data_IF_118367114989
#
_entry.id   IF_118367114989
#
_cell.length_a   1.000
_cell.length_b   1.000
_cell.length_c   1.000
_cell.angle_alpha   90.00
_cell.angle_beta   90.00
_cell.angle_gamma   90.00
#
_symmetry.space_group_name_H-M   'P 1'
#
loop_
_entity.id
_entity.type
_entity.pdbx_description
1 polymer ?
#
# COMPACT_ATOMS: atom_id res chain seq x y z
N UNK A 1 18.14 20.63 -35.19
CA UNK A 1 17.23 19.61 -34.33
C UNK A 1 17.80 18.52 -34.44
N UNK A 2 18.67 18.32 -33.41
CA UNK A 2 18.78 16.37 -32.99
C UNK A 2 17.83 15.84 -32.80
N UNK A 3 17.18 14.67 -33.45
CA UNK A 3 15.71 14.33 -33.60
C UNK A 3 15.87 13.50 -31.94
N UNK A 4 14.46 13.95 -31.11
CA UNK A 4 14.54 13.46 -29.97
C UNK A 4 14.63 11.61 -30.09
N UNK A 5 15.53 11.58 -29.52
CA UNK A 5 15.13 9.69 -29.27
C UNK A 5 14.37 9.40 -28.42
N UNK A 6 14.13 8.29 -28.67
CA UNK A 6 12.95 7.83 -27.56
C UNK A 6 14.00 7.17 -26.93
N UNK A 7 14.70 6.62 -26.69
CA UNK A 7 15.72 6.26 -25.70
C UNK A 7 16.19 6.80 -24.61
N UNK A 8 16.47 8.32 -24.83
CA UNK A 8 16.57 9.46 -24.06
C UNK A 8 15.23 9.88 -23.25
N UNK A 9 14.47 10.27 -23.82
CA UNK A 9 12.91 10.12 -22.87
C UNK A 9 12.90 8.67 -22.03
N UNK A 10 12.50 7.77 -22.55
CA UNK A 10 12.41 6.82 -21.81
C UNK A 10 13.80 6.83 -20.61
N UNK A 11 14.97 6.62 -20.88
CA UNK A 11 15.76 6.37 -19.75
C UNK A 11 15.32 8.07 -18.55
N UNK A 12 14.75 9.11 -19.35
CA UNK A 12 14.55 9.92 -18.21
C UNK A 12 13.31 9.64 -17.46
N UNK A 13 12.39 9.05 -17.72
CA UNK A 13 11.08 8.38 -16.93
C UNK A 13 11.38 7.40 -15.83
N UNK A 14 12.56 6.62 -16.48
CA UNK A 14 13.04 5.80 -15.39
C UNK A 14 13.92 6.40 -14.54
N UNK A 15 14.64 7.47 -14.72
CA UNK A 15 15.61 8.22 -14.25
C UNK A 15 15.45 8.58 -12.89
N UNK A 16 13.44 9.21 -13.46
CA UNK A 16 12.19 9.79 -12.39
C UNK A 16 11.94 8.55 -11.47
N UNK A 17 11.32 8.02 -12.18
CA UNK A 17 10.91 6.48 -11.44
C UNK A 17 11.86 6.06 -10.07
N UNK A 18 13.30 5.77 -10.33
CA UNK A 18 14.06 5.11 -9.31
C UNK A 18 14.44 6.01 -8.93
N UNK A 19 14.36 7.19 -8.70
CA UNK A 19 14.45 8.68 -8.14
C UNK A 19 13.48 8.66 -6.82
N UNK A 20 12.35 8.31 -7.33
CA UNK A 20 11.52 8.17 -6.74
C UNK A 20 10.90 7.20 -5.53
N UNK A 21 11.67 5.41 -6.23
CA UNK A 21 11.82 4.07 -5.09
C UNK A 21 12.69 5.02 -4.10
N UNK A 22 13.61 6.00 -4.62
CA UNK A 22 14.96 6.02 -3.89
C UNK A 22 15.04 6.84 -2.57
N UNK A 23 13.73 8.02 -2.88
CA UNK A 23 12.85 8.87 -2.20
C UNK A 23 12.29 7.97 -1.13
N UNK A 24 11.41 7.05 -1.90
CA UNK A 24 10.09 6.69 -0.67
C UNK A 24 10.87 5.67 0.23
N UNK A 25 11.90 5.08 -0.15
CA UNK A 25 12.88 3.75 0.63
C UNK A 25 13.73 4.42 2.14
N UNK A 26 13.86 5.79 1.37
CA UNK A 26 15.00 6.55 2.25
C UNK A 26 14.27 7.87 3.25
N UNK A 27 12.71 7.94 3.55
CA UNK A 27 12.03 8.65 4.28
C UNK A 27 12.29 7.95 5.67
N UNK A 28 12.66 8.77 6.43
CA UNK A 28 12.84 8.49 7.83
C UNK A 28 11.43 7.61 8.44
N UNK A 29 10.17 8.52 8.26
CA UNK A 29 9.33 7.84 9.03
C UNK A 29 8.29 7.15 7.95
N UNK A 30 8.01 5.82 8.66
CA UNK A 30 6.95 5.06 7.97
C UNK A 30 5.62 5.90 7.11
N UNK A 31 4.68 6.72 8.09
CA UNK A 31 4.03 7.68 7.71
C UNK A 31 4.46 8.89 7.08
N UNK A 32 5.61 9.06 6.93
CA UNK A 32 5.93 10.49 5.54
C UNK A 32 5.77 9.94 4.12
N UNK A 33 5.98 10.84 3.18
CA UNK A 33 5.07 9.98 1.58
C UNK A 33 5.76 10.68 0.88
N UNK A 34 5.51 10.09 -0.37
CA UNK A 34 5.70 11.24 -1.58
C UNK A 34 4.63 11.49 -2.52
N UNK A 35 4.33 12.12 -3.37
CA UNK A 35 3.61 12.28 -4.46
C UNK A 35 4.53 12.57 -5.69
N UNK A 36 4.26 11.61 -6.72
CA UNK A 36 4.43 11.25 -8.23
C UNK A 36 3.96 12.23 -8.93
N UNK A 37 4.58 13.05 -9.71
CA UNK A 37 4.37 13.96 -11.08
C UNK A 37 2.76 14.99 -10.18
N UNK A 38 3.09 15.71 -9.32
CA UNK A 38 2.93 16.59 -8.04
C UNK A 38 2.55 17.82 -8.70
N UNK A 39 3.53 18.96 -8.03
CA UNK A 39 4.24 20.16 -8.30
C UNK A 39 5.39 19.76 -9.09
N UNK A 40 6.29 19.26 -8.90
CA UNK A 40 7.61 18.77 -9.45
C UNK A 40 7.57 17.23 -9.81
N UNK A 41 8.15 16.64 -10.36
CA UNK A 41 8.22 15.47 -10.79
C UNK A 41 8.14 14.64 -9.78
N UNK A 42 8.87 14.82 -8.28
CA UNK A 42 8.09 14.13 -7.14
C UNK A 42 8.29 14.98 -6.15
N UNK A 43 7.27 15.01 -5.29
CA UNK A 43 7.31 15.76 -3.93
C UNK A 43 7.20 15.12 -2.85
N UNK A 44 8.40 15.70 -2.33
CA UNK A 44 8.59 14.65 -1.21
C UNK A 44 7.49 15.23 0.04
N UNK A 45 6.88 14.72 0.98
CA UNK A 45 6.08 14.97 1.98
C UNK A 45 7.25 14.41 3.48
N UNK A 46 6.91 14.81 4.85
CA UNK A 46 6.96 14.75 5.89
C UNK A 46 5.77 15.52 6.90
N UNK A 47 5.96 15.64 8.40
CA UNK A 47 5.08 15.91 8.82
C UNK A 47 4.60 17.57 9.09
N UNK A 48 6.05 18.18 8.56
CA UNK A 48 5.92 19.78 8.63
C UNK A 48 6.41 19.84 7.30
N UNK A 49 7.18 19.11 6.51
CA UNK A 49 7.08 20.12 5.62
C UNK A 49 7.50 19.75 3.79
N UNK A 50 7.36 20.34 2.85
CA UNK A 50 7.32 19.37 1.28
C UNK A 50 8.56 19.98 0.90
N UNK A 51 9.45 19.07 0.08
CA UNK A 51 9.99 19.19 -0.93
C UNK A 51 9.87 18.71 -2.47
N UNK A 52 9.78 20.02 -3.07
CA UNK A 52 9.35 19.22 -4.37
C UNK A 52 10.56 19.18 -4.97
N UNK A 53 10.96 18.14 -6.08
CA UNK A 53 12.16 17.52 -7.12
C UNK A 53 11.59 17.61 -8.41
N UNK A 54 12.61 18.13 -9.04
CA UNK A 54 12.48 18.15 -10.52
C UNK A 54 14.13 17.39 -11.23
N UNK A 55 13.70 16.47 -11.55
CA UNK A 55 14.68 15.50 -12.16
C UNK A 55 15.12 15.88 -13.76
N UNK A 56 16.64 16.15 -14.01
CA UNK A 56 16.96 16.30 -15.44
C UNK A 56 17.74 15.36 -15.90
N UNK A 57 17.52 14.39 -16.43
CA UNK A 57 18.54 13.66 -16.95
C UNK A 57 19.20 13.47 -18.79
N UNK A 58 20.23 14.34 -18.43
CA UNK A 58 21.20 14.48 -20.56
C UNK A 58 22.31 14.10 -20.26
N UNK A 59 22.62 12.24 -19.69
CA UNK A 59 23.99 11.99 -19.79
C UNK A 59 24.56 12.50 -21.08
N UNK A 60 23.90 12.63 -22.54
CA UNK A 60 24.81 12.69 -23.50
C UNK A 60 25.02 13.72 -23.93
N UNK A 61 24.83 14.90 -23.23
CA UNK A 61 24.35 16.37 -23.72
C UNK A 61 25.73 17.22 -22.56
N UNK A 62 26.53 18.56 -22.28
CA UNK A 62 26.84 19.17 -21.55
C UNK A 62 25.91 19.79 -21.05
N UNK A 63 26.09 20.20 -19.99
CA UNK A 63 25.41 21.61 -19.01
C UNK A 63 25.32 22.84 -19.67
N UNK A 64 24.47 23.67 -19.85
CA UNK A 64 24.40 24.64 -19.39
C UNK A 64 23.38 25.43 -19.11
N UNK A 65 23.06 26.49 -18.39
CA UNK A 65 21.95 27.06 -18.01
C UNK A 65 20.67 26.90 -18.29
N UNK A 66 20.41 26.59 -20.19
CA UNK A 66 19.33 27.35 -20.64
C UNK A 66 18.34 25.64 -20.81
N UNK A 67 19.13 24.40 -20.59
CA UNK A 67 18.20 22.90 -19.67
C UNK A 67 17.66 23.17 -18.52
N UNK A 68 18.22 23.64 -17.28
CA UNK A 68 17.36 24.00 -16.29
C UNK A 68 16.29 25.30 -16.11
N UNK A 69 16.55 25.76 -16.83
CA UNK A 69 15.98 27.46 -16.31
C UNK A 69 14.55 27.35 -16.91
N UNK A 70 13.70 26.35 -17.58
CA UNK A 70 12.44 26.21 -17.37
C UNK A 70 11.88 25.71 -15.79
N UNK A 71 12.83 24.88 -15.77
CA UNK A 71 12.08 23.99 -14.31
C UNK A 71 12.62 25.34 -13.00
N UNK A 72 13.74 26.27 -13.46
CA UNK A 72 13.73 27.25 -12.36
C UNK A 72 12.16 28.01 -12.18
N UNK A 73 12.01 28.57 -13.18
CA UNK A 73 10.95 29.83 -13.70
C UNK A 73 9.82 28.87 -13.03
N UNK A 74 9.53 27.83 -13.49
CA UNK A 74 8.03 26.92 -13.08
C UNK A 74 8.29 26.82 -11.04
N UNK A 75 9.38 25.86 -10.64
CA UNK A 75 9.60 26.84 -9.20
C UNK A 75 9.32 28.02 -8.54
N UNK A 76 9.57 29.08 -9.10
CA UNK A 76 9.43 30.49 -8.83
C UNK A 76 7.78 30.46 -9.20
N UNK A 77 7.63 30.42 -9.99
CA UNK A 77 5.64 30.90 -10.22
C UNK A 77 4.37 30.16 -9.23
N UNK A 78 6.08 28.92 -8.99
CA UNK A 78 4.81 27.98 -8.09
C UNK A 78 5.52 28.69 -6.47
N UNK A 79 6.49 29.19 -6.42
CA UNK A 79 6.80 29.46 -4.75
C UNK A 79 5.92 31.24 -4.85
N UNK A 80 5.85 32.06 -6.03
CA UNK A 80 4.50 33.51 -6.05
C UNK A 80 3.65 33.01 -5.71
N UNK A 81 3.03 31.93 -6.06
CA UNK A 81 1.39 31.56 -6.23
C UNK A 81 1.09 30.64 -4.47
N UNK A 82 2.14 29.92 -3.94
CA UNK A 82 2.35 29.34 -3.13
C UNK A 82 1.85 30.76 -1.65
N UNK A 83 2.99 32.00 -1.96
CA UNK A 83 2.72 32.88 -1.06
C UNK A 83 2.22 33.96 -0.86
N UNK A 84 1.03 33.72 -2.30
CA UNK A 84 0.43 35.30 -2.29
C UNK A 84 -0.89 34.31 -2.04
N UNK A 85 -1.28 33.02 -1.73
CA UNK A 85 -2.03 32.17 -1.61
C UNK A 85 -2.03 32.01 -0.06
N UNK A 86 -1.06 32.63 0.86
CA UNK A 86 -0.83 32.25 2.22
C UNK A 86 -0.46 30.61 2.18
N UNK A 87 -0.09 29.91 1.83
CA UNK A 87 0.23 28.81 1.51
C UNK A 87 1.18 28.19 2.30
N UNK A 88 1.64 26.87 3.37
CA UNK A 88 2.73 26.24 3.86
C UNK A 88 3.91 27.04 2.40
N UNK A 89 5.29 27.04 3.77
CA UNK A 89 6.27 26.81 2.18
C UNK A 89 6.57 26.04 1.65
N UNK A 90 6.94 25.70 0.27
CA UNK A 90 7.54 24.57 -0.05
C UNK A 90 8.94 24.73 -0.29
N UNK A 91 9.71 23.86 -0.15
CA UNK A 91 10.94 23.53 -0.62
C UNK A 91 11.67 23.43 -2.08
N UNK A 92 12.07 23.85 -3.06
CA UNK A 92 12.32 23.10 -4.25
C UNK A 92 14.22 22.72 -4.58
N UNK A 93 14.33 21.26 -5.28
CA UNK A 93 15.36 20.75 -5.42
C UNK A 93 15.43 20.86 -7.13
N UNK A 94 15.94 21.15 -7.53
CA UNK A 94 16.40 20.30 -9.19
C UNK A 94 17.73 19.53 -9.49
N UNK A 95 17.16 17.63 -9.66
CA UNK A 95 18.28 16.88 -9.32
C UNK A 95 18.79 16.48 -11.01
N UNK A 96 19.50 16.96 -11.11
CA UNK A 96 20.49 16.74 -13.02
C UNK A 96 21.53 16.13 -13.04
N UNK A 97 21.22 15.37 -14.01
CA UNK A 97 23.02 14.83 -14.28
C UNK A 97 23.30 14.84 -16.01
N UNK A 98 24.29 15.12 -16.11
CA UNK A 98 25.05 15.40 -17.23
C UNK A 98 26.34 15.09 -16.94
N UNK A 99 26.92 14.57 -18.57
CA UNK A 99 27.72 14.44 -19.23
C UNK A 99 29.25 15.20 -18.92
N UNK A 100 29.24 16.55 -19.10
CA UNK A 100 30.41 17.37 -18.68
C UNK A 100 29.13 19.01 -18.68
N UNK A 101 29.98 20.02 -18.34
CA UNK A 101 29.74 21.13 -18.18
C UNK A 101 29.43 22.03 -17.13
N UNK A 102 29.70 21.06 -15.62
CA UNK A 102 28.72 21.16 -14.46
C UNK A 102 29.79 22.53 -14.06
N UNK A 103 30.67 22.76 -14.14
CA UNK A 103 31.97 24.22 -13.59
C UNK A 103 31.03 25.40 -14.24
N UNK A 104 30.15 25.26 -15.63
CA UNK A 104 29.85 26.73 -15.53
C UNK A 104 28.81 26.97 -14.43
N UNK A 105 28.05 26.44 -13.44
CA UNK A 105 26.95 27.03 -12.57
C UNK A 105 28.55 26.57 -11.53
N UNK A 106 28.30 27.88 -10.90
CA UNK A 106 29.18 28.57 -9.74
C UNK A 106 28.19 28.59 -8.89
N UNK A 107 28.13 27.90 -7.44
CA UNK A 107 27.12 28.10 -6.09
C UNK A 107 28.01 28.65 -5.03
N UNK A 108 26.96 29.55 -3.73
CA UNK A 108 25.86 29.99 -4.10
C UNK A 108 25.00 30.47 -5.27
N UNK A 109 23.92 30.80 -5.76
CA UNK A 109 23.60 31.60 -6.98
C UNK A 109 22.79 32.67 -6.09
N UNK A 110 23.26 33.85 -6.24
CA UNK A 110 22.78 34.87 -6.17
C UNK A 110 21.71 35.31 -6.91
N UNK A 111 21.28 36.59 -6.37
CA UNK A 111 20.07 37.07 -7.24
C UNK A 111 20.13 37.77 -8.76
N UNK A 112 21.12 38.35 -8.50
CA UNK A 112 21.72 39.18 -10.26
C UNK A 112 21.97 37.70 -11.43
N UNK A 113 22.67 36.49 -10.81
CA UNK A 113 22.81 34.97 -11.25
C UNK A 113 21.48 34.89 -11.66
N UNK A 114 20.27 34.09 -10.99
CA UNK A 114 18.92 33.97 -10.65
C UNK A 114 18.70 34.91 -12.14
N UNK A 115 18.65 36.24 -12.42
CA UNK A 115 18.08 36.80 -12.73
C UNK A 115 18.71 36.79 -14.23
N UNK A 116 19.86 36.77 -14.55
CA UNK A 116 20.31 37.06 -15.73
C UNK A 116 20.31 35.69 -16.58
N UNK A 117 20.39 34.55 -15.76
CA UNK A 117 20.93 33.04 -16.49
C UNK A 117 19.15 32.15 -16.49
N UNK A 118 18.29 32.38 -15.40
CA UNK A 118 17.41 31.62 -15.59
C UNK A 118 15.80 32.47 -16.03
N UNK A 119 16.14 33.84 -15.33
CA UNK A 119 14.69 34.58 -15.31
C UNK A 119 14.53 35.26 -16.57
N UNK A 120 15.67 35.43 -17.24
CA UNK A 120 15.58 36.34 -18.48
C UNK A 120 15.53 35.30 -19.68
N UNK A 121 14.80 35.59 -20.55
CA UNK A 121 14.43 34.85 -21.80
C UNK A 121 13.86 35.14 -23.11
N UNK A 122 13.86 34.77 -24.13
CA UNK A 122 13.62 35.35 -25.12
C UNK A 122 12.69 34.76 -26.13
N UNK A 123 11.00 35.03 -26.15
CA UNK A 123 10.26 34.11 -26.38
C UNK A 123 9.86 35.13 -27.88
N UNK A 124 9.48 34.71 -29.49
CA UNK A 124 9.17 35.44 -30.25
C UNK A 124 10.31 36.74 -30.45
N UNK A 125 11.40 36.53 -30.23
CA UNK A 125 11.98 37.46 -30.20
C UNK A 125 12.37 38.84 -29.65
N UNK A 126 11.16 39.13 -28.65
CA UNK A 126 11.29 39.77 -27.40
C UNK A 126 11.66 39.14 -25.93
N UNK A 127 12.50 39.69 -25.51
CA UNK A 127 12.96 39.71 -24.58
C UNK A 127 12.28 39.76 -23.19
N UNK A 128 12.08 38.38 -22.51
CA UNK A 128 11.15 38.70 -21.13
C UNK A 128 11.70 38.53 -19.75
N UNK A 129 11.69 38.94 -18.97
CA UNK A 129 12.15 38.79 -17.62
C UNK A 129 10.95 38.45 -16.31
N UNK A 130 11.26 36.94 -16.36
CA UNK A 130 10.44 36.29 -15.78
C UNK A 130 9.39 37.10 -14.10
N UNK A 131 10.98 37.64 -13.49
CA UNK A 131 10.52 38.04 -12.34
C UNK A 131 9.40 38.84 -12.24
N UNK A 132 9.55 40.64 -13.46
CA UNK A 132 9.16 41.12 -13.76
C UNK A 132 7.63 41.15 -13.75
N UNK A 133 7.41 39.45 -14.94
CA UNK A 133 5.92 39.44 -15.28
C UNK A 133 5.02 39.14 -13.86
N UNK A 134 6.00 38.47 -12.59
CA UNK A 134 5.34 37.90 -12.11
C UNK A 134 5.72 39.00 -10.54
N UNK A 135 6.24 40.59 -10.75
CA UNK A 135 5.89 41.27 -9.88
C UNK A 135 6.82 41.13 -8.89
N UNK A 136 8.12 40.23 -8.99
CA UNK A 136 8.83 40.09 -7.33
C UNK A 136 9.95 40.68 -7.36
N UNK A 137 10.21 41.55 -6.08
CA UNK A 137 11.64 42.20 -6.04
C UNK A 137 12.53 41.20 -5.43
N UNK A 138 13.72 41.98 -5.18
CA UNK A 138 14.92 41.10 -5.14
C UNK A 138 14.65 40.61 -3.85
N UNK A 139 14.27 41.25 -2.80
CA UNK A 139 14.17 40.45 -1.48
C UNK A 139 13.66 39.14 -1.57
N UNK A 140 12.18 38.80 -3.09
CA UNK A 140 10.91 37.86 -3.11
C UNK A 140 12.02 37.02 -3.37
N UNK A 141 13.11 37.41 -4.58
CA UNK A 141 14.20 36.69 -5.07
C UNK A 141 14.71 35.86 -3.90
N UNK A 142 15.52 36.72 -3.31
CA UNK A 142 16.63 36.00 -2.21
C UNK A 142 15.64 34.93 -1.12
N UNK A 143 14.41 35.47 -0.69
CA UNK A 143 13.43 34.39 -0.27
C UNK A 143 13.42 33.16 -0.82
N UNK A 144 13.09 33.19 -2.42
CA UNK A 144 12.96 31.91 -3.30
C UNK A 144 14.56 31.04 -2.94
N UNK A 145 15.72 31.78 -3.46
CA UNK A 145 17.04 31.06 -3.29
C UNK A 145 17.30 30.34 -1.67
N UNK A 146 16.96 30.64 -1.08
CA UNK A 146 16.66 30.31 0.59
C UNK A 146 16.27 28.79 0.23
N UNK A 147 15.08 28.65 -0.35
CA UNK A 147 14.36 27.45 -0.53
C UNK A 147 14.46 26.67 -1.60
N UNK A 148 15.44 27.15 -2.43
CA UNK A 148 16.10 26.38 -3.84
C UNK A 148 17.80 25.73 -3.48
N UNK A 149 17.14 24.63 -4.24
CA UNK A 149 18.62 23.60 -4.15
C UNK A 149 18.39 23.38 -5.52
N UNK A 150 19.97 23.22 -6.15
CA UNK A 150 20.27 22.96 -7.12
C UNK A 150 21.48 22.17 -7.67
N UNK A 151 21.35 20.81 -7.92
CA UNK A 151 22.26 20.00 -7.93
C UNK A 151 22.69 19.27 -9.27
N UNK A 152 23.52 19.42 -10.02
CA UNK A 152 23.67 19.17 -11.26
C UNK A 152 24.84 18.14 -11.42
N UNK A 153 25.04 17.60 -10.03
CA UNK A 153 26.08 16.38 -10.13
C UNK A 153 25.79 15.41 -9.57
N UNK A 154 24.17 14.97 -10.05
CA UNK A 154 23.75 14.31 -9.43
C UNK A 154 24.20 12.80 -10.00
N UNK A 155 23.75 11.61 -9.56
CA UNK A 155 23.97 10.33 -9.66
C UNK A 155 23.40 10.03 -10.89
N UNK A 156 24.90 9.20 -11.78
CA UNK A 156 24.24 8.45 -12.98
C UNK A 156 23.04 7.49 -13.10
N UNK A 157 22.40 7.44 -14.20
CA UNK A 157 21.45 6.72 -14.38
C UNK A 157 21.94 5.19 -13.74
N UNK A 158 23.43 4.79 -13.97
CA UNK A 158 23.30 3.23 -13.39
C UNK A 158 23.93 3.25 -11.98
N UNK A 159 24.14 3.83 -11.59
CA UNK A 159 24.44 3.91 -10.26
C UNK A 159 23.67 4.34 -9.33
N UNK A 160 22.37 5.34 -10.00
CA UNK A 160 21.23 5.24 -9.11
C UNK A 160 20.19 4.31 -9.08
N UNK A 161 20.63 3.52 -10.09
CA UNK A 161 19.62 2.36 -10.03
C UNK A 161 20.18 1.01 -8.92
N UNK A 162 21.70 1.43 -8.92
CA UNK A 162 22.61 0.35 -7.98
C UNK A 162 22.11 0.59 -6.61
N UNK A 163 21.95 2.29 -6.39
CA UNK A 163 21.26 2.49 -5.21
C UNK A 163 20.07 1.38 -4.73
N UNK A 164 18.94 2.05 -5.80
CA UNK A 164 17.43 1.68 -5.47
C UNK A 164 17.47 0.05 -5.41
N UNK A 165 18.41 -0.61 -5.84
CA UNK A 165 18.57 -2.72 -5.78
C UNK A 165 19.33 -2.79 -3.79
N UNK A 166 20.06 -1.54 -3.66
CA UNK A 166 20.99 -1.89 -2.26
C UNK A 166 19.58 -1.68 -1.07
N UNK A 167 19.12 -0.30 -1.85
CA UNK A 167 18.09 0.22 -0.67
C UNK A 167 16.95 -0.53 -0.18
N UNK A 168 16.55 -1.57 -1.97
CA UNK A 168 15.44 -2.86 -1.39
C UNK A 168 16.08 -4.35 -1.00
N UNK A 169 17.15 -4.08 -1.37
CA UNK A 169 17.66 -5.30 -0.36
C UNK A 169 17.61 -5.26 1.13
N UNK A 170 17.96 -4.01 1.59
CA UNK A 170 17.91 -3.40 3.19
C UNK A 170 16.33 -3.37 3.83
N UNK A 171 15.78 -3.08 2.78
CA UNK A 171 14.33 -2.92 3.47
C UNK A 171 13.68 -4.33 3.63
N UNK A 172 13.94 -5.04 2.56
CA UNK A 172 13.26 -6.22 2.72
C UNK A 172 13.92 -7.82 2.97
N UNK A 173 15.05 -7.37 3.45
CA UNK A 173 16.35 -8.29 3.85
C UNK A 173 16.31 -9.61 3.02
N UNK A 174 17.09 -9.01 1.53
CA UNK A 174 16.32 -10.18 0.72
C UNK A 174 18.02 -10.13 -0.19
N UNK A 175 18.09 -11.01 -0.99
CA UNK A 175 19.35 -11.52 -2.00
C UNK A 175 19.18 -10.32 -2.98
N UNK A 176 20.17 -9.93 -3.46
CA UNK A 176 20.24 -9.02 -4.80
C UNK A 176 19.22 -9.27 -6.01
N UNK A 177 19.53 -10.51 -6.01
CA UNK A 177 18.67 -11.56 -7.46
C UNK A 177 17.24 -11.09 -7.19
N UNK A 178 16.50 -11.03 -5.72
CA UNK A 178 15.20 -10.98 -5.71
C UNK A 178 15.06 -9.70 -5.42
N UNK A 179 16.24 -8.68 -5.03
CA UNK A 179 15.85 -6.84 -4.85
C UNK A 179 15.22 -6.24 -6.69
N UNK A 180 16.65 -7.06 -7.62
CA UNK A 180 16.51 -6.29 -8.85
C UNK A 180 14.84 -7.33 -9.68
N UNK A 181 15.20 -8.51 -9.68
CA UNK A 181 13.60 -9.42 -10.57
C UNK A 181 12.49 -9.14 -9.82
N UNK A 182 12.41 -9.00 -8.47
CA UNK A 182 10.84 -8.84 -7.77
C UNK A 182 11.09 -7.45 -7.68
N UNK A 183 11.08 -7.24 -6.09
CA UNK A 183 11.00 -6.10 -5.94
C UNK A 183 11.37 -4.68 -6.23
N UNK A 184 11.78 -4.89 -7.21
CA UNK A 184 12.61 -3.32 -8.38
C UNK A 184 11.38 -3.16 -9.31
N UNK A 185 10.74 -4.47 -9.78
CA UNK A 185 9.72 -4.45 -10.80
C UNK A 185 8.47 -4.34 -10.05
N UNK A 186 7.99 -4.58 -9.10
CA UNK A 186 6.94 -3.87 -8.24
C UNK A 186 6.98 -2.55 -8.03
N UNK A 187 7.98 -2.36 -7.47
CA UNK A 187 8.36 -1.08 -7.20
C UNK A 187 8.31 0.18 -8.40
N UNK A 188 8.75 -0.24 -9.73
CA UNK A 188 8.54 0.12 -10.96
C UNK A 188 7.51 0.40 -11.21
N UNK A 189 6.41 -0.71 -10.92
CA UNK A 189 4.86 -0.91 -11.54
C UNK A 189 3.85 0.01 -10.52
N UNK A 190 4.58 -0.16 -9.34
CA UNK A 190 3.68 0.79 -8.38
C UNK A 190 3.67 2.64 -8.87
N UNK A 191 5.11 2.81 -9.23
CA UNK A 191 5.55 4.42 -9.91
C UNK A 191 4.80 4.64 -11.17
N UNK A 192 5.05 3.87 -11.76
CA UNK A 192 4.14 3.86 -13.25
C UNK A 192 2.47 4.66 -12.93
N UNK A 193 1.77 3.35 -12.09
CA UNK A 193 0.53 3.49 -11.43
C UNK A 193 0.37 4.51 -11.19
N UNK A 194 0.97 5.29 -10.10
CA UNK A 194 0.79 6.17 -8.96
C UNK A 194 0.67 7.42 -10.49
N UNK A 195 2.04 7.68 -11.17
CA UNK A 195 1.82 8.90 -12.02
C UNK A 195 0.86 9.26 -13.17
N UNK A 196 0.42 7.84 -13.61
CA UNK A 196 -0.56 8.24 -14.21
C UNK A 196 -2.37 8.49 -13.54
N UNK A 197 -2.28 8.27 -12.42
CA UNK A 197 -3.95 8.48 -11.72
C UNK A 197 -4.39 9.95 -12.28
N UNK A 198 -5.37 10.13 -13.04
CA UNK A 198 -5.96 11.45 -13.13
C UNK A 198 -5.70 12.62 -12.22
N UNK A 199 -6.08 12.24 -10.30
CA UNK A 199 -6.08 13.08 -9.66
C UNK A 199 -4.74 13.44 -8.96
N UNK A 200 -4.06 14.35 -9.10
CA UNK A 200 -2.73 14.51 -8.25
C UNK A 200 -3.20 14.15 -6.49
N UNK A 201 -4.29 13.56 -5.75
CA UNK A 201 -4.24 13.72 -4.56
C UNK A 201 -4.21 11.72 -4.43
N UNK A 202 -4.41 11.21 -5.35
CA UNK A 202 -4.44 9.55 -5.63
C UNK A 202 -2.62 9.36 -6.39
N UNK A 203 -2.15 10.22 -6.35
CA UNK A 203 -0.13 9.82 -7.05
C UNK A 203 0.58 9.88 -5.85
N UNK A 204 -0.18 9.95 -4.53
CA UNK A 204 0.54 10.09 -3.00
C UNK A 204 0.75 8.39 -2.66
N UNK A 205 1.70 8.49 -1.66
CA UNK A 205 2.56 6.83 -1.06
C UNK A 205 2.94 7.14 -0.20
N UNK A 206 2.09 6.63 1.05
CA UNK A 206 3.42 6.44 2.49
C UNK A 206 4.45 5.80 2.23
N UNK A 207 5.42 5.97 3.01
CA UNK A 207 7.16 4.81 3.02
C UNK A 207 6.06 3.05 3.35
N UNK A 208 5.22 3.24 3.98
CA UNK A 208 4.46 1.95 4.87
C UNK A 208 3.80 1.25 4.06
N UNK A 209 2.97 1.89 2.85
CA UNK A 209 1.68 1.38 2.11
C UNK A 209 2.72 1.26 0.71
N UNK A 210 3.58 1.88 0.42
CA UNK A 210 5.30 1.68 -0.64
C UNK A 210 5.59 0.57 -0.44
N UNK A 211 5.77 -0.17 1.16
CA UNK A 211 6.41 -1.79 1.26
C UNK A 211 5.73 -2.60 0.84
N UNK A 212 4.25 -2.55 2.24
CA UNK A 212 2.94 -3.07 2.21
C UNK A 212 3.12 -3.71 0.25
N UNK A 213 2.47 -2.71 -0.22
CA UNK A 213 2.28 -2.40 -1.94
C UNK A 213 3.15 -3.52 -2.57
N UNK A 214 4.14 -3.25 -2.40
CA UNK A 214 5.24 -3.56 -3.31
C UNK A 214 5.99 -5.37 -2.97
N UNK A 215 5.38 -5.50 -1.94
CA UNK A 215 5.26 -6.58 -1.35
C UNK A 215 4.72 -7.82 -1.52
N UNK A 216 4.33 -8.57 -3.15
CA UNK A 216 3.35 -9.46 -3.29
C UNK A 216 4.28 -11.20 -3.25
N UNK A 217 5.25 -10.96 -2.32
CA UNK A 217 6.10 -12.31 -2.28
C UNK A 217 4.80 -13.93 -1.89
N UNK A 218 4.14 -13.40 -1.13
CA UNK A 218 2.42 -14.68 -0.98
C UNK A 218 2.46 -15.12 -1.83
N UNK A 219 1.38 -14.14 -2.41
CA UNK A 219 0.54 -14.44 -3.94
C UNK A 219 1.58 -15.02 -4.88
N UNK A 220 2.76 -14.49 -5.00
CA UNK A 220 4.26 -15.01 -6.02
C UNK A 220 4.48 -16.32 -5.69
N UNK A 221 4.57 -17.32 -4.53
CA UNK A 221 5.13 -18.07 -4.11
C UNK A 221 3.87 -18.96 -4.21
N UNK A 222 2.64 -18.65 -3.45
CA UNK A 222 1.53 -19.28 -3.78
C UNK A 222 1.02 -20.15 -5.03
N UNK A 223 1.47 -19.22 -6.01
CA UNK A 223 1.62 -19.25 -7.65
C UNK A 223 2.25 -20.36 -8.42
N UNK A 224 3.53 -20.19 -7.76
CA UNK A 224 4.68 -21.10 -8.18
C UNK A 224 4.61 -22.20 -7.70
N UNK A 225 4.31 -22.32 -6.42
CA UNK A 225 4.09 -23.28 -5.65
C UNK A 225 2.73 -24.26 -5.98
N UNK A 226 1.74 -23.86 -6.19
CA UNK A 226 0.60 -24.44 -6.97
C UNK A 226 1.07 -25.19 -8.72
N UNK A 227 1.80 -23.99 -9.26
CA UNK A 227 2.39 -24.37 -10.73
C UNK A 227 3.79 -25.59 -10.58
N UNK A 228 3.94 -25.80 -9.66
CA UNK A 228 5.01 -26.60 -9.72
C UNK A 228 5.21 -27.89 -8.68
N UNK A 229 3.87 -27.81 -7.90
CA UNK A 229 3.66 -29.06 -7.25
C UNK A 229 2.37 -29.59 -7.22
N UNK A 230 1.35 -28.59 -7.57
CA UNK A 230 -0.38 -28.90 -7.92
C UNK A 230 -0.80 -28.35 -6.61
N UNK A 231 -2.49 -28.41 -6.83
CA UNK A 231 -3.35 -27.65 -5.55
C UNK A 231 -3.51 -28.65 -4.65
N UNK A 232 -3.53 -30.12 -4.52
CA UNK A 232 -3.48 -31.31 -3.84
C UNK A 232 -2.14 -30.64 -2.71
N UNK A 233 -1.50 -30.95 -3.61
CA UNK A 233 0.05 -30.87 -1.93
C UNK A 233 0.15 -29.46 -1.69
N UNK A 234 -0.40 -28.38 -2.41
CA UNK A 234 -0.22 -27.32 -2.00
C UNK A 234 -1.84 -27.18 -0.39
N UNK A 235 -3.05 -27.44 -0.33
CA UNK A 235 -3.19 -27.48 0.06
C UNK A 235 -3.54 -28.71 1.45
N UNK A 236 -2.71 -29.63 1.38
CA UNK A 236 -2.47 -30.80 2.37
C UNK A 236 -1.05 -30.11 2.87
N UNK A 237 -0.14 -29.12 2.48
CA UNK A 237 0.85 -28.03 3.04
C UNK A 237 0.10 -27.80 4.58
N UNK A 238 -1.21 -26.87 4.08
CA UNK A 238 -1.69 -25.55 4.33
C UNK A 238 -2.21 -26.25 5.39
N UNK A 239 -3.18 -27.52 5.45
CA UNK A 239 -3.88 -28.24 6.20
C UNK A 239 -2.71 -28.61 7.69
N UNK A 240 -1.41 -29.48 7.15
CA UNK A 240 -0.70 -29.55 7.82
C UNK A 240 0.17 -28.38 8.87
N UNK A 241 -0.08 -27.33 7.88
CA UNK A 241 0.45 -26.09 8.89
C UNK A 241 -0.31 -25.98 9.76
N UNK A 242 -1.30 -26.06 10.02
CA UNK A 242 -2.66 -25.05 10.60
C UNK A 242 -3.30 -25.79 11.06
N UNK A 243 -3.83 -26.82 10.37
CA UNK A 243 -5.02 -27.69 10.91
C UNK A 243 -4.99 -28.68 11.12
N UNK A 244 -3.97 -29.43 11.58
CA UNK A 244 -3.52 -30.95 11.88
C UNK A 244 -3.48 -31.49 13.92
N UNK A 245 -3.98 -30.11 14.55
CA UNK A 245 -3.75 -30.01 15.92
C UNK A 245 -4.66 -31.69 16.35
N UNK A 246 -3.99 -32.49 16.86
CA UNK A 246 -4.80 -33.70 17.87
C UNK A 246 -5.82 -33.55 18.85
N UNK A 247 -5.61 -32.40 19.50
CA UNK A 247 -6.05 -31.85 20.33
C UNK A 247 -6.19 -30.25 20.22
N UNK A 248 -7.62 -30.14 20.11
CA UNK A 248 -8.02 -28.80 20.12
C UNK A 248 -8.24 -27.68 21.46
N UNK A 249 -7.30 -27.31 21.85
CA UNK A 249 -7.00 -25.99 22.59
C UNK A 249 -8.63 -25.12 22.51
N UNK A 250 -9.30 -25.09 23.65
CA UNK A 250 -9.96 -24.30 23.95
C UNK A 250 -9.75 -22.42 23.52
N UNK A 251 -9.23 -22.23 22.63
CA UNK A 251 -8.88 -20.74 21.94
C UNK A 251 -10.27 -19.96 21.12
N UNK A 252 -9.98 -19.00 20.90
CA UNK A 252 -11.33 -18.57 20.16
C UNK A 252 -11.18 -18.16 19.03
N UNK A 253 -11.28 -18.65 18.20
CA UNK A 253 -11.01 -19.08 16.68
C UNK A 253 -12.06 -18.41 15.81
N UNK A 254 -11.16 -17.55 15.07
CA UNK A 254 -12.44 -17.07 13.81
C UNK A 254 -11.83 -17.26 12.45
N UNK A 255 -12.71 -17.62 11.83
CA UNK A 255 -12.62 -18.40 10.47
C UNK A 255 -13.25 -16.78 9.70
N UNK A 256 -12.60 -15.89 8.82
CA UNK A 256 -12.98 -15.25 7.82
C UNK A 256 -13.06 -15.91 7.02
N UNK A 257 -14.08 -15.71 5.92
CA UNK A 257 -14.34 -16.42 4.40
C UNK A 257 -14.59 -15.34 3.63
N UNK A 258 -13.94 -15.03 2.87
CA UNK A 258 -14.33 -14.10 1.35
C UNK A 258 -15.21 -14.70 0.35
N UNK A 259 -16.12 -14.07 0.18
CA UNK A 259 -16.72 -14.72 -1.16
C UNK A 259 -16.83 -14.03 -2.54
N UNK A 260 -17.25 -14.14 -3.95
CA UNK A 260 -17.37 -13.98 -4.74
C UNK A 260 -18.96 -13.64 -4.64
N UNK A 261 -19.65 -12.19 -4.43
CA UNK A 261 -21.12 -12.76 -4.64
C UNK A 261 -21.78 -13.01 -6.05
N UNK A 262 -20.37 -12.96 -7.30
CA UNK A 262 -21.58 -12.85 -8.54
C UNK A 262 -21.63 -14.64 -8.96
N UNK A 263 -20.07 -15.35 -8.27
CA UNK A 263 -20.07 -16.63 -8.13
C UNK A 263 -20.87 -17.60 -6.81
N UNK A 264 -21.04 -17.24 -5.75
CA UNK A 264 -21.31 -17.86 -4.66
C UNK A 264 -22.31 -19.02 -4.88
N UNK A 265 -22.07 -20.10 -4.77
CA UNK A 265 -23.01 -21.52 -4.30
C UNK A 265 -23.52 -21.26 -2.76
N UNK A 266 -24.27 -21.10 -2.70
CA UNK A 266 -25.20 -21.23 -1.19
C UNK A 266 -24.98 -22.71 -0.29
N UNK A 267 -25.10 -23.32 -1.28
CA UNK A 267 -24.58 -24.95 -0.53
C UNK A 267 -23.47 -25.18 0.12
N UNK A 268 -22.41 -24.68 -0.56
CA UNK A 268 -21.02 -24.79 -0.49
C UNK A 268 -20.48 -23.77 0.54
N UNK A 269 -21.27 -22.28 0.69
CA UNK A 269 -20.75 -21.99 1.85
C UNK A 269 -21.87 -22.75 3.47
N UNK A 270 -22.64 -23.36 3.12
CA UNK A 270 -23.44 -24.04 4.43
C UNK A 270 -22.77 -25.10 4.45
N UNK A 271 -21.96 -25.75 3.50
CA UNK A 271 -21.09 -26.99 3.81
C UNK A 271 -19.79 -26.38 3.96
N UNK A 272 -19.35 -25.26 4.03
CA UNK A 272 -18.05 -24.44 4.81
C UNK A 272 -18.28 -23.73 6.46
N UNK A 273 -19.25 -23.75 6.37
CA UNK A 273 -19.78 -23.71 8.12
C UNK A 273 -20.14 -24.88 8.78
N UNK A 274 -21.26 -25.81 8.34
CA UNK A 274 -21.15 -26.72 8.96
C UNK A 274 -19.68 -27.67 9.27
N UNK A 275 -18.86 -27.77 7.93
CA UNK A 275 -17.66 -28.11 8.11
C UNK A 275 -16.67 -27.58 9.36
N UNK A 276 -16.76 -25.89 9.63
CA UNK A 276 -16.03 -26.10 10.64
C UNK A 276 -16.86 -26.28 11.77
N UNK A 277 -17.78 -26.04 12.21
CA UNK A 277 -18.65 -26.19 13.46
C UNK A 277 -18.53 -27.83 13.89
N UNK A 278 -18.48 -28.57 13.25
CA UNK A 278 -18.13 -29.71 12.96
C UNK A 278 -16.42 -30.47 13.68
N UNK A 279 -15.80 -29.42 12.88
CA UNK A 279 -14.71 -29.55 13.22
C UNK A 279 -13.69 -28.76 14.35
N UNK A 280 -14.36 -27.44 14.46
CA UNK A 280 -13.35 -26.43 15.21
C UNK A 280 -14.66 -26.50 16.81
N UNK A 281 -15.46 -26.78 16.92
CA UNK A 281 -16.37 -27.02 18.29
C UNK A 281 -15.69 -28.20 19.21
N UNK A 282 -16.14 -27.76 20.39
CA UNK A 282 -16.37 -29.09 21.26
C UNK A 282 -17.67 -28.43 22.39
N UNK A 283 -18.61 -29.08 22.39
CA UNK A 283 -19.92 -28.52 22.56
C UNK A 283 -20.62 -29.75 23.21
N UNK A 284 -20.10 -31.14 23.38
CA UNK A 284 -20.99 -32.29 24.05
C UNK A 284 -20.93 -31.99 25.29
N UNK A 285 -21.70 -32.97 25.85
CA UNK A 285 -22.01 -33.27 27.41
C UNK A 285 -20.59 -33.16 28.24
N UNK A 286 -19.30 -33.82 27.75
CA UNK A 286 -18.14 -34.09 27.79
C UNK A 286 -16.95 -33.43 28.00
N UNK A 287 -17.14 -31.79 27.24
CA UNK A 287 -16.32 -30.73 26.91
C UNK A 287 -16.72 -30.08 28.19
N UNK A 288 -17.74 -30.06 28.80
CA UNK A 288 -17.75 -29.28 30.37
C UNK A 288 -17.66 -27.93 29.93
N UNK A 289 -16.29 -27.28 31.05
CA UNK A 289 -16.00 -25.99 30.77
C UNK A 289 -14.72 -25.71 29.77
N UNK A 290 -14.31 -26.98 29.14
CA UNK A 290 -13.51 -26.90 28.09
C UNK A 290 -14.27 -26.85 26.76
N UNK A 291 -15.57 -26.47 26.55
CA UNK A 291 -16.41 -25.96 25.49
C UNK A 291 -16.12 -25.08 24.69
N UNK A 292 -16.38 -24.90 23.52
CA UNK A 292 -15.95 -23.81 22.73
C UNK A 292 -16.72 -24.21 21.25
N UNK A 293 -16.65 -22.71 20.48
CA UNK A 293 -16.93 -23.04 18.79
C UNK A 293 -16.76 -21.84 18.30
N UNK A 294 -16.54 -21.63 17.26
CA UNK A 294 -15.58 -20.68 16.17
C UNK A 294 -16.78 -19.45 16.33
N UNK A 295 -15.99 -18.50 15.64
CA UNK A 295 -16.51 -17.73 15.06
C UNK A 295 -16.28 -17.34 13.51
N UNK A 296 -17.20 -16.51 12.67
CA UNK A 296 -17.63 -16.92 11.77
C UNK A 296 -17.69 -15.53 10.61
N UNK A 297 -16.83 -14.87 10.04
CA UNK A 297 -17.59 -13.60 9.01
C UNK A 297 -17.71 -14.29 7.81
N UNK A 298 -18.65 -14.06 6.92
CA UNK A 298 -18.48 -13.36 5.69
C UNK A 298 -18.28 -12.63 4.72
N UNK A 299 -16.81 -11.74 4.49
CA UNK A 299 -16.55 -11.26 3.23
C UNK A 299 -17.18 -11.21 1.75
N UNK A 300 -17.72 -10.09 1.30
CA UNK A 300 -18.48 -9.71 0.15
C UNK A 300 -19.77 -10.53 0.06
N UNK A 301 -20.32 -11.03 1.15
CA UNK A 301 -21.87 -11.77 1.20
C UNK A 301 -22.88 -10.40 1.66
N UNK A 302 -23.45 -10.31 0.12
CA UNK A 302 -24.68 -9.18 0.32
C UNK A 302 -25.26 -9.26 2.13
N UNK A 303 -25.88 -8.19 2.68
CA UNK A 303 -26.78 -7.86 3.82
C UNK A 303 -28.24 -9.09 3.84
N UNK A 304 -28.64 -8.67 2.31
CA UNK A 304 -30.10 -9.45 2.68
C UNK A 304 -29.44 -11.33 2.23
N UNK A 305 -28.57 -11.87 1.81
CA UNK A 305 -28.11 -13.03 1.11
C UNK A 305 -27.55 -13.57 2.65
N UNK A 306 -26.99 -12.89 3.51
CA UNK A 306 -26.84 -13.21 4.73
C UNK A 306 -28.06 -13.96 5.97
N UNK A 307 -29.28 -12.62 5.35
CA UNK A 307 -30.41 -13.09 6.39
C UNK A 307 -30.96 -13.78 5.49
N UNK A 308 -30.56 -14.58 4.49
CA UNK A 308 -31.11 -15.53 3.54
C UNK A 308 -30.68 -16.70 4.30
N UNK A 309 -29.18 -16.62 4.40
CA UNK A 309 -28.52 -17.90 4.97
C UNK A 309 -29.30 -18.21 6.55
N UNK A 310 -28.98 -17.34 7.26
CA UNK A 310 -29.32 -17.34 8.91
C UNK A 310 -30.85 -18.04 8.25
N UNK A 311 -31.44 -17.78 7.96
CA UNK A 311 -33.12 -18.22 7.58
C UNK A 311 -33.02 -19.64 7.62
N UNK A 312 -32.13 -20.14 6.60
CA UNK A 312 -32.10 -21.67 5.92
C UNK A 312 -31.51 -22.29 7.85
N UNK A 313 -29.87 -21.69 7.99
CA UNK A 313 -29.78 -22.27 9.42
C UNK A 313 -30.63 -22.79 10.49
N UNK A 314 -31.40 -21.35 10.73
CA UNK A 314 -32.56 -21.56 11.92
C UNK A 314 -33.66 -22.44 11.74
N UNK A 315 -33.87 -22.77 9.73
CA UNK A 315 -34.95 -23.71 9.44
C UNK A 315 -34.45 -25.30 9.72
N UNK A 316 -33.12 -25.17 9.03
CA UNK A 316 -32.66 -26.52 10.05
C UNK A 316 -32.05 -26.68 10.99
N UNK A 317 -32.59 -26.14 12.21
CA UNK A 317 -32.30 -26.26 13.58
C UNK A 317 -30.81 -25.98 13.98
N UNK A 318 -30.06 -25.50 12.88
CA UNK A 318 -28.96 -25.59 13.63
C UNK A 318 -28.38 -23.91 14.47
N UNK A 319 -28.01 -24.86 15.55
CA UNK A 319 -27.55 -23.67 16.67
C UNK A 319 -26.72 -22.90 16.33
N UNK A 320 -26.52 -21.61 15.83
CA UNK A 320 -25.65 -20.08 16.13
C UNK A 320 -26.09 -19.14 16.64
N UNK A 321 -25.69 -17.76 17.28
CA UNK A 321 -25.86 -16.69 17.95
C UNK A 321 -25.21 -15.75 16.40
N UNK A 322 -25.24 -14.44 17.05
CA UNK A 322 -25.28 -13.15 16.02
C UNK A 322 -24.62 -11.91 16.49
N UNK A 323 -24.96 -12.43 18.16
CA UNK A 323 -24.67 -10.61 18.45
C UNK A 323 -25.64 -9.65 18.66
N UNK A 324 -26.70 -9.63 18.34
CA UNK A 324 -27.96 -9.21 17.99
C UNK A 324 -28.94 -9.52 19.17
N UNK A 325 -29.22 -9.40 20.40
CA UNK A 325 -30.43 -9.69 21.36
C UNK A 325 -31.18 -10.19 20.87
N UNK A 326 -32.22 -9.15 20.66
CA UNK A 326 -33.50 -8.94 19.92
C UNK A 326 -33.78 -8.01 18.86
N UNK A 327 -35.05 -7.65 18.05
CA UNK A 327 -35.64 -6.77 16.76
C UNK A 327 -34.65 -5.77 17.08
N UNK A 328 -34.14 -5.21 16.58
CA UNK A 328 -33.22 -3.35 16.44
C UNK A 328 -32.70 -3.39 17.56
N UNK A 329 -31.85 -4.77 17.84
CA UNK A 329 -30.94 -4.44 19.24
C UNK A 329 -29.51 -3.93 18.74
N UNK A 330 -28.50 -3.41 18.96
CA UNK A 330 -27.27 -2.76 18.89
C UNK A 330 -26.39 -4.18 18.86
N UNK A 331 -25.24 -4.20 18.47
CA UNK A 331 -24.54 -5.60 18.25
C UNK A 331 -24.04 -5.47 19.96
N UNK A 332 -23.52 -6.57 20.73
CA UNK A 332 -23.52 -6.35 21.80
C UNK A 332 -22.28 -8.17 21.72
N UNK A 333 -21.06 -7.14 21.80
CA UNK A 333 -19.75 -8.53 22.14
C UNK A 333 -20.34 -9.00 23.25
N UNK A 334 -20.83 -8.82 24.49
CA UNK A 334 -20.84 -9.92 25.54
C UNK A 334 -21.81 -10.97 25.07
N UNK A 335 -22.69 -10.70 24.42
CA UNK A 335 -23.62 -11.64 23.58
C UNK A 335 -23.31 -12.82 22.89
N UNK A 336 -22.33 -12.06 21.92
CA UNK A 336 -21.68 -13.21 20.76
C UNK A 336 -20.70 -14.20 21.44
N UNK A 337 -19.50 -13.94 22.57
CA UNK A 337 -19.00 -14.19 23.27
C UNK A 337 -19.31 -15.36 24.10
N UNK A 338 -21.41 -15.36 24.56
CA UNK A 338 -21.40 -16.26 25.19
C UNK A 338 -20.90 -17.86 24.85
N UNK A 339 -20.34 -18.13 25.85
CA UNK A 339 -19.27 -19.79 25.97
C UNK A 339 -20.91 -20.59 25.20
N UNK A 340 -20.04 -21.23 24.25
CA UNK A 340 -20.93 -22.74 23.83
C UNK A 340 -20.89 -23.52 24.65
N UNK A 341 -22.47 -24.55 24.97
CA UNK A 341 -22.50 -25.25 25.62
C UNK A 341 -22.96 -26.35 24.88
N UNK A 342 -22.96 -27.60 25.62
CA UNK A 342 -24.28 -28.62 25.68
C UNK A 342 -25.29 -27.95 25.25
N UNK A 343 -25.49 -27.46 26.65
CA UNK A 343 -27.18 -27.16 27.57
C UNK A 343 -28.05 -25.84 26.15
N UNK A 344 -27.07 -24.85 25.74
CA UNK A 344 -27.17 -23.79 25.04
C UNK A 344 -27.20 -24.25 23.43
N UNK A 345 -26.89 -25.19 22.89
CA UNK A 345 -26.53 -25.79 21.49
C UNK A 345 -25.89 -24.44 20.67
N UNK A 346 -25.10 -23.89 21.20
CA UNK A 346 -24.31 -23.14 20.21
C UNK A 346 -23.02 -23.42 19.68
N UNK A 347 -23.48 -23.86 18.09
CA UNK A 347 -22.54 -24.24 17.41
C UNK A 347 -21.28 -23.66 16.53
N UNK A 348 -22.01 -21.75 16.64
CA UNK A 348 -21.24 -21.38 15.40
C UNK A 348 -21.41 -19.90 15.85
N UNK A 349 -20.90 -18.82 16.00
CA UNK A 349 -20.88 -17.73 15.97
C UNK A 349 -20.80 -16.58 14.53
N UNK A 350 -21.70 -16.14 14.53
CA UNK A 350 -21.56 -15.27 13.14
C UNK A 350 -21.58 -13.91 13.37
N UNK A 351 -20.89 -13.10 12.60
CA UNK A 351 -20.39 -11.93 12.91
C UNK A 351 -21.18 -11.04 11.38
N UNK A 352 -21.99 -10.34 11.64
CA UNK A 352 -22.40 -9.21 10.44
C UNK A 352 -21.73 -8.54 9.65
N UNK A 353 -20.66 -7.93 10.49
CA UNK A 353 -20.42 -6.94 9.94
C UNK A 353 -18.56 -7.39 10.10
N UNK A 354 -17.34 -6.52 9.60
CA UNK A 354 -16.37 -6.16 9.79
C UNK A 354 -15.98 -5.51 10.86
N UNK A 355 -16.74 -4.58 11.64
CA UNK A 355 -16.79 -3.68 12.76
C UNK A 355 -16.94 -4.82 13.97
N UNK A 356 -18.42 -5.40 13.67
CA UNK A 356 -18.49 -6.37 14.46
C UNK A 356 -17.39 -7.56 15.18
N UNK A 357 -16.94 -7.96 13.90
CA UNK A 357 -15.43 -8.99 13.92
C UNK A 357 -14.24 -8.11 14.97
N UNK A 358 -14.15 -6.95 14.32
CA UNK A 358 -12.99 -5.67 14.60
C UNK A 358 -13.73 -5.87 16.51
N UNK A 359 -14.32 -5.25 16.95
CA UNK A 359 -14.98 -5.40 18.25
C UNK A 359 -14.61 -6.44 19.46
N UNK A 360 -15.54 -7.71 18.24
CA UNK A 360 -15.40 -8.77 18.97
C UNK A 360 -13.63 -9.45 18.97
N UNK A 361 -12.84 -9.02 18.44
CA UNK A 361 -11.87 -9.42 18.44
C UNK A 361 -10.73 -8.71 19.08
N UNK A 362 -11.18 -7.30 19.54
CA UNK A 362 -10.74 -6.53 20.26
C UNK A 362 -10.63 -7.10 22.24
N UNK A 363 -12.25 -7.28 21.69
CA UNK A 363 -13.05 -7.39 23.54
C UNK A 363 -12.55 -9.08 24.32
N UNK A 364 -12.46 -9.70 23.40
CA UNK A 364 -11.82 -11.12 23.77
C UNK A 364 -10.80 -11.29 24.21
N UNK A 365 -10.02 -11.23 25.71
CA UNK A 365 -9.31 -11.78 26.27
C UNK A 365 -8.77 -12.86 26.26
N UNK A 366 -9.18 -14.26 25.81
CA UNK A 366 -8.65 -15.43 25.84
C UNK A 366 -7.84 -15.85 24.11
N UNK A 367 -6.53 -16.84 24.62
CA UNK A 367 -6.48 -16.67 22.93
C UNK A 367 -6.84 -17.14 21.78
N UNK A 368 -6.99 -15.87 21.21
CA UNK A 368 -7.59 -15.82 19.50
C UNK A 368 -6.62 -16.08 18.56
N UNK A 369 -7.28 -16.94 17.47
CA UNK A 369 -6.32 -16.97 16.33
C UNK A 369 -7.48 -17.13 14.72
N UNK A 370 -6.92 -16.36 14.42
CA UNK A 370 -7.88 -15.83 12.81
C UNK A 370 -7.44 -16.18 11.96
N UNK A 371 -7.59 -16.85 10.85
CA UNK A 371 -7.77 -17.44 10.02
C UNK A 371 -8.71 -16.63 9.05
N UNK A 372 -8.02 -16.14 8.28
CA UNK A 372 -8.72 -15.35 7.03
C UNK A 372 -8.23 -16.34 5.21
N UNK A 373 -9.32 -16.34 4.61
CA UNK A 373 -9.33 -16.85 3.65
C UNK A 373 -9.49 -16.02 2.77
N UNK A 374 -9.29 -15.59 1.56
CA UNK A 374 -9.00 -14.05 1.12
C UNK A 374 -8.88 -14.87 -0.89
N UNK A 375 -9.28 -14.04 -1.72
CA UNK A 375 -9.54 -14.66 -3.22
C UNK A 375 -8.06 -13.26 -3.69
N UNK A 376 -8.16 -12.43 -3.11
CA UNK A 376 -7.32 -10.90 -4.05
C UNK A 376 -6.43 -10.78 -2.31
N UNK A 377 -6.79 -9.63 -1.85
CA UNK A 377 -5.97 -8.74 -0.87
C UNK A 377 -6.31 -9.28 0.64
N UNK A 378 -5.60 -9.52 1.46
CA UNK A 378 -5.99 -9.13 3.10
C UNK A 378 -6.81 -8.36 3.07
N UNK A 379 -8.27 -8.57 3.88
CA UNK A 379 -9.47 -7.40 4.02
C UNK A 379 -9.68 -7.27 5.46
N UNK A 380 -8.44 -7.57 5.99
CA UNK A 380 -9.00 -7.51 8.11
C UNK A 380 -7.51 -7.66 8.30
N UNK A 381 -6.92 -6.94 9.54
CA UNK A 381 -5.89 -6.86 9.73
C UNK A 381 -6.03 -7.18 11.85
N UNK A 382 -5.87 -7.62 12.55
CA UNK A 382 -6.06 -7.71 14.02
C UNK A 382 -5.20 -6.28 14.61
N UNK A 383 -5.45 -5.46 15.14
CA UNK A 383 -4.80 -4.34 15.85
C UNK A 383 -3.84 -4.97 17.20
N UNK A 384 -4.13 -5.60 17.39
CA UNK A 384 -3.07 -6.62 18.37
C UNK A 384 -2.49 -7.70 17.94
N UNK A 385 -1.08 -7.09 17.86
CA UNK A 385 0.26 -7.96 17.23
C UNK A 385 0.05 -9.74 17.65
N UNK A 386 -0.44 -9.71 19.13
CA UNK A 386 -0.39 -10.78 19.64
C UNK A 386 -1.45 -12.01 19.04
N UNK A 387 -2.41 -11.44 18.59
CA UNK A 387 -3.59 -12.02 17.83
C UNK A 387 -2.68 -12.78 17.03
N UNK A 388 -2.49 -14.41 16.72
CA UNK A 388 -2.42 -15.17 15.75
C UNK A 388 -3.37 -14.58 14.56
N UNK A 389 -2.72 -14.47 13.33
CA UNK A 389 -2.99 -13.96 12.30
C UNK A 389 -2.41 -14.63 11.11
N UNK A 390 -3.32 -15.75 10.63
CA UNK A 390 -3.09 -17.15 9.31
C UNK A 390 -3.72 -16.37 8.35
N UNK A 391 -3.47 -15.56 7.70
CA UNK A 391 -3.61 -15.36 5.74
C UNK A 391 -3.54 -16.83 4.38
N UNK A 392 -4.46 -16.93 4.55
CA UNK A 392 -4.85 -18.05 3.39
C UNK A 392 -5.59 -17.67 1.69
N UNK A 393 -4.45 -17.88 1.03
CA UNK A 393 -5.31 -17.44 -0.33
C UNK A 393 -5.80 -18.23 -1.40
N UNK A 394 -6.85 -18.53 -1.39
CA UNK A 394 -8.10 -19.47 -2.15
C UNK A 394 -8.37 -18.98 -3.68
N UNK A 395 -8.87 -20.00 -4.84
CA UNK A 395 -9.09 -19.54 -5.57
C UNK A 395 -10.51 -19.61 -5.96
N UNK A 396 -11.53 -20.26 -5.17
CA UNK A 396 -12.57 -20.51 -4.61
C UNK A 396 -13.45 -21.42 -3.28
N UNK A 397 -14.00 -21.04 -3.01
CA UNK A 397 -14.65 -21.16 -1.65
C UNK A 397 -14.60 -23.55 -1.47
N UNK A 398 -14.60 -23.57 -2.21
CA UNK A 398 -14.70 -25.21 -1.75
C UNK A 398 -13.12 -25.13 -1.86
N UNK A 399 -12.09 -24.52 -2.24
CA UNK A 399 -10.73 -24.62 -1.90
C UNK A 399 -10.36 -25.02 -0.13
N UNK A 400 -11.35 -24.15 1.00
CA UNK A 400 -11.61 -24.24 2.11
C UNK A 400 -11.54 -25.97 2.72
N UNK A 401 -12.54 -26.50 2.15
CA UNK A 401 -12.69 -27.76 2.27
C UNK A 401 -11.50 -28.71 2.30
N UNK A 402 -10.58 -28.58 1.68
CA UNK A 402 -9.57 -29.15 0.93
C UNK A 402 -8.24 -28.64 1.60
N UNK A 403 -8.31 -27.57 2.50
CA UNK A 403 -7.38 -27.19 3.58
C UNK A 403 -8.22 -27.38 4.93
N UNK A 404 -9.22 -27.61 5.05
CA UNK A 404 -9.32 -27.78 6.49
C UNK A 404 -9.95 -29.21 6.61
#
# INVERSE_FOLDING_TARGET
>A
MTGRNAVDTIRGYFYQFDYSILRVLRLPDPSSSIAVECIEDIDIRNATEVMAVQCKYYSGTEYNHSVIKPAIRHMLSHFKTIRDEGKPAVRYSLYGHYSAGQHKLTLPIDVAFLKQHFLTYSERKVERRHHDELGLSDADLADFLSVLDVDINAAGFEDQFAQVIRELQTAHSCTPFTAEYFYYNNALALMRELSIQPLPANRTITKRAFLERSDTSSVLFNEWFVRKKGEKAHFAALRKEYFTDLNLSPFERFFLVEVDSGTLVRSDLKDVLHMLSRKWSKTTKRDGNSSFCPYVYVHGLPADELVGLKKELATEEFGFIDGYDFHGADFNVKSIAKPATYQNGIKLKVLNSIADLAATVGAVTRTREVYQFHLGSSYFDPANTAVKHTKIQIKKLTDIREII
#
